data_IF_067421256589
#
_entry.id   IF_067421256589
#
_cell.length_a   1.000
_cell.length_b   1.000
_cell.length_c   1.000
_cell.angle_alpha   90.00
_cell.angle_beta   90.00
_cell.angle_gamma   90.00
#
_symmetry.space_group_name_H-M   'P 1'
#
loop_
_entity.id
_entity.type
_entity.pdbx_description
1 polymer ?
#
# COMPACT_ATOMS: atom_id res chain seq x y z
N UNK A 1 -21.81 -4.99 -2.03
CA UNK A 1 -20.61 -5.24 -2.50
C UNK A 1 -21.21 -3.54 -4.10
N UNK A 2 -21.00 -2.73 -3.06
CA UNK A 2 -21.05 -1.28 -3.99
C UNK A 2 -19.77 -0.36 -3.88
N UNK A 3 -19.06 -0.06 -3.43
CA UNK A 3 -17.75 0.88 -3.36
C UNK A 3 -16.75 0.60 -4.05
N UNK A 4 -16.50 -0.08 -5.40
CA UNK A 4 -15.56 -0.92 -5.48
C UNK A 4 -15.04 0.67 -7.41
N UNK A 5 -15.61 1.81 -7.54
CA UNK A 5 -15.75 1.84 -8.93
C UNK A 5 -15.98 3.35 -8.76
N UNK A 6 -15.29 3.91 -7.48
CA UNK A 6 -15.38 5.56 -7.16
C UNK A 6 -13.97 6.13 -7.57
N UNK A 7 -13.24 4.89 -6.53
CA UNK A 7 -11.82 5.48 -6.34
C UNK A 7 -10.52 5.26 -6.94
N UNK A 8 -10.80 4.52 -8.15
CA UNK A 8 -9.46 4.48 -9.38
C UNK A 8 -9.27 5.67 -10.03
N UNK A 9 -9.61 7.25 -9.63
CA UNK A 9 -9.43 8.21 -10.75
C UNK A 9 -8.53 8.84 -9.50
N UNK A 10 -8.34 8.70 -8.65
CA UNK A 10 -7.60 9.27 -8.17
C UNK A 10 -5.59 9.04 -7.76
N UNK A 11 -5.47 7.96 -9.01
CA UNK A 11 -4.27 7.81 -9.15
C UNK A 11 -3.70 8.75 -9.79
N UNK A 12 -4.00 9.52 -10.45
CA UNK A 12 -2.93 10.75 -11.50
C UNK A 12 -2.70 11.76 -10.66
N UNK A 13 -3.32 11.67 -9.53
CA UNK A 13 -3.30 13.11 -8.57
C UNK A 13 -2.43 13.24 -7.40
N UNK A 14 -1.16 12.42 -7.11
CA UNK A 14 -0.72 11.59 -5.91
C UNK A 14 1.14 12.32 -6.24
N UNK A 15 0.79 13.41 -7.24
CA UNK A 15 2.73 13.80 -7.60
C UNK A 15 2.76 15.47 -7.64
N UNK A 16 1.98 16.04 -6.84
CA UNK A 16 1.78 17.55 -7.23
C UNK A 16 1.95 18.51 -6.16
N UNK A 17 3.60 18.66 -6.47
CA UNK A 17 4.03 19.89 -6.11
C UNK A 17 5.42 19.99 -7.08
N UNK A 18 5.07 20.30 -8.38
CA UNK A 18 5.33 20.92 -9.52
C UNK A 18 4.86 22.41 -10.05
N UNK A 19 4.46 23.72 -8.28
CA UNK A 19 4.02 24.78 -9.08
C UNK A 19 4.78 25.88 -10.12
N UNK A 20 4.39 26.79 -10.85
CA UNK A 20 5.15 26.93 -11.47
C UNK A 20 4.74 28.87 -11.55
N UNK A 21 4.61 29.93 -10.98
CA UNK A 21 4.34 31.33 -10.64
C UNK A 21 5.08 31.66 -12.65
N UNK A 22 3.76 32.06 -12.90
CA UNK A 22 3.91 32.92 -14.46
C UNK A 22 5.62 33.88 -14.68
N UNK A 23 6.14 34.47 -13.65
CA UNK A 23 6.71 35.63 -13.52
C UNK A 23 8.18 35.05 -12.80
N UNK A 24 8.55 33.94 -12.15
CA UNK A 24 9.43 33.56 -11.04
C UNK A 24 9.09 32.08 -10.92
N UNK A 25 10.44 31.21 -11.22
CA UNK A 25 10.05 29.77 -11.13
C UNK A 25 10.59 29.17 -9.23
N UNK A 26 9.60 29.90 -9.05
CA UNK A 26 9.75 30.23 -7.34
C UNK A 26 8.73 28.70 -6.55
N UNK A 27 9.30 27.70 -6.41
CA UNK A 27 8.35 26.71 -5.36
C UNK A 27 8.40 27.06 -4.05
N UNK A 28 7.52 26.57 -3.15
CA UNK A 28 7.34 27.37 -1.59
C UNK A 28 8.40 26.67 -1.05
N UNK A 29 9.55 25.81 -1.66
CA UNK A 29 10.72 25.34 -1.05
C UNK A 29 11.60 26.61 -1.44
N UNK A 30 11.65 27.43 -2.35
CA UNK A 30 12.91 28.57 -2.99
C UNK A 30 12.57 29.44 -3.08
N UNK A 31 11.03 29.96 -2.21
CA UNK A 31 10.60 30.88 -2.53
C UNK A 31 11.05 32.09 -0.84
N UNK A 32 11.56 33.13 -0.74
CA UNK A 32 12.11 33.73 0.70
C UNK A 32 10.99 34.12 1.17
N UNK A 33 10.82 34.04 2.65
CA UNK A 33 9.90 34.00 3.29
C UNK A 33 8.86 35.25 3.38
N UNK A 34 9.40 36.40 3.32
CA UNK A 34 8.60 37.75 3.02
C UNK A 34 7.97 37.87 1.43
N UNK A 35 8.16 37.18 0.71
CA UNK A 35 7.67 37.55 -0.79
C UNK A 35 6.15 36.64 -0.87
N UNK A 36 5.85 37.86 -1.82
CA UNK A 36 4.23 37.66 -2.39
C UNK A 36 4.99 36.31 -3.71
N UNK A 37 4.14 34.96 -3.74
CA UNK A 37 3.93 34.05 -4.11
C UNK A 37 2.52 33.58 -4.64
N UNK A 38 2.48 34.10 -6.02
CA UNK A 38 1.46 32.92 -7.17
C UNK A 38 1.84 31.75 -7.38
N UNK A 39 1.48 31.07 -6.95
CA UNK A 39 1.43 29.45 -7.57
C UNK A 39 0.11 29.07 -8.33
N UNK A 40 0.62 29.11 -9.63
CA UNK A 40 -0.62 28.82 -10.39
C UNK A 40 -0.14 27.24 -10.70
N UNK A 41 -1.27 26.82 -10.95
CA UNK A 41 -1.53 25.01 -10.73
C UNK A 41 -2.84 24.76 -12.31
N UNK A 42 -2.59 24.29 -13.06
CA UNK A 42 -3.27 23.40 -13.91
C UNK A 42 -4.36 22.29 -13.44
N UNK A 43 -4.16 21.31 -12.17
CA UNK A 43 -4.87 20.37 -11.93
C UNK A 43 -5.89 21.03 -10.82
N UNK A 44 -7.06 20.93 -11.55
CA UNK A 44 -8.35 21.21 -10.81
C UNK A 44 -7.73 20.70 -8.71
N UNK A 45 -7.95 18.93 -9.24
CA UNK A 45 -8.04 18.85 -7.51
C UNK A 45 -6.62 18.79 -7.04
N UNK A 46 -5.67 19.33 -7.19
CA UNK A 46 -4.89 19.82 -6.17
C UNK A 46 -4.70 21.15 -6.13
N UNK A 47 -5.66 22.15 -6.85
CA UNK A 47 -6.18 23.58 -6.54
C UNK A 47 -7.40 23.45 -5.45
N UNK A 48 -7.93 22.24 -5.83
CA UNK A 48 -9.54 22.42 -4.57
C UNK A 48 -8.78 21.33 -3.48
N UNK A 49 -8.05 21.03 -3.23
CA UNK A 49 -7.35 20.13 -2.07
C UNK A 49 -6.72 21.50 -1.04
N UNK A 50 -6.22 22.25 -1.62
CA UNK A 50 -5.34 23.49 -1.58
C UNK A 50 -5.72 24.74 -0.59
N UNK A 51 -7.22 24.92 -1.55
CA UNK A 51 -8.28 25.63 -1.08
C UNK A 51 -8.89 25.61 -0.74
N UNK A 52 -10.58 24.88 -1.20
CA UNK A 52 -11.82 24.79 -1.01
C UNK A 52 -12.12 23.69 0.11
N UNK A 53 -11.47 22.35 0.13
CA UNK A 53 -11.24 21.03 0.55
C UNK A 53 -10.45 21.25 2.25
N UNK A 54 -9.49 22.19 1.96
CA UNK A 54 -8.58 22.37 3.06
C UNK A 54 -8.82 22.22 4.39
N UNK A 55 -9.90 23.42 5.00
CA UNK A 55 -10.72 22.97 5.85
C UNK A 55 -11.16 21.80 6.68
N UNK A 56 -12.09 21.10 5.70
CA UNK A 56 -12.59 19.87 6.16
C UNK A 56 -11.51 19.00 5.87
N UNK A 57 -10.24 18.72 5.41
CA UNK A 57 -9.85 18.08 5.49
C UNK A 57 -8.59 18.16 7.10
N UNK A 58 -8.56 19.20 7.53
CA UNK A 58 -7.79 19.45 8.73
C UNK A 58 -9.06 19.41 10.14
N UNK A 59 -10.10 19.75 9.63
CA UNK A 59 -10.84 19.18 10.80
C UNK A 59 -11.02 17.67 10.96
N UNK A 60 -10.61 16.59 10.12
CA UNK A 60 -10.89 15.37 9.60
C UNK A 60 -9.61 15.13 9.79
N UNK A 61 -8.66 15.86 10.51
CA UNK A 61 -6.99 15.19 10.66
C UNK A 61 -6.66 14.21 9.49
N UNK A 62 -6.87 14.96 8.40
CA UNK A 62 -6.51 14.44 7.28
C UNK A 62 -6.95 12.82 7.25
N UNK A 63 -7.96 12.41 7.66
CA UNK A 63 -8.27 10.81 7.64
C UNK A 63 -8.41 9.94 6.58
N UNK A 64 -8.12 8.67 5.99
CA UNK A 64 -8.36 8.41 5.01
C UNK A 64 -7.78 9.56 3.32
N UNK A 65 -7.20 10.33 3.50
CA UNK A 65 -6.37 11.40 2.66
C UNK A 65 -5.12 10.49 2.20
N UNK A 66 -4.88 9.64 1.09
CA UNK A 66 -3.43 9.07 0.75
C UNK A 66 -2.67 9.52 0.76
N UNK A 67 -2.75 11.26 0.50
CA UNK A 67 -1.90 12.37 0.65
C UNK A 67 -1.30 13.22 1.40
N UNK A 68 -2.30 12.97 2.48
CA UNK A 68 -2.04 13.43 3.68
C UNK A 68 -0.92 14.35 4.53
N UNK A 69 0.21 13.20 4.58
CA UNK A 69 2.05 14.17 4.89
C UNK A 69 2.02 15.10 4.03
N UNK A 70 2.20 15.10 2.50
CA UNK A 70 2.05 15.88 1.74
C UNK A 70 1.47 17.27 1.89
N UNK A 71 0.00 16.95 1.78
CA UNK A 71 -0.80 18.52 2.12
C UNK A 71 -0.33 18.72 3.45
N UNK A 72 -0.16 18.47 4.46
CA UNK A 72 0.16 18.44 5.75
C UNK A 72 1.60 19.88 5.96
N UNK A 73 2.39 18.98 5.16
CA UNK A 73 3.66 19.95 4.34
C UNK A 73 3.69 20.81 3.55
N UNK A 74 2.66 21.05 2.78
CA UNK A 74 2.63 22.36 1.91
C UNK A 74 1.42 23.07 2.69
N UNK A 75 1.17 22.72 3.48
CA UNK A 75 0.31 23.59 4.27
C UNK A 75 0.51 24.68 5.62
N UNK A 76 1.55 23.76 6.16
CA UNK A 76 2.51 23.76 7.27
C UNK A 76 3.68 25.06 6.46
N UNK A 77 3.94 25.21 5.19
CA UNK A 77 5.16 25.92 4.98
C UNK A 77 4.01 27.14 4.35
N UNK A 78 2.90 26.98 3.51
CA UNK A 78 2.58 27.99 3.18
C UNK A 78 2.13 29.10 3.98
N UNK A 79 1.68 28.37 5.50
CA UNK A 79 1.15 29.01 6.33
C UNK A 79 2.30 29.25 7.46
N UNK A 80 3.32 28.97 7.46
CA UNK A 80 5.16 29.24 8.06
C UNK A 80 5.53 31.16 7.22
N UNK A 81 5.21 31.48 5.97
CA UNK A 81 5.46 32.47 5.27
C UNK A 81 4.54 33.67 5.78
N UNK A 82 5.59 34.80 6.03
CA UNK A 82 4.77 35.57 6.27
C UNK A 82 4.25 36.69 4.44
N UNK A 83 4.76 36.12 3.87
CA UNK A 83 4.03 36.79 2.74
C UNK A 83 2.90 36.04 1.97
N UNK A 84 1.97 36.75 1.13
CA UNK A 84 0.57 36.31 0.18
C UNK A 84 0.89 35.31 -0.04
N UNK A 85 0.30 33.95 -0.28
CA UNK A 85 0.26 32.87 -1.58
C UNK A 85 -0.74 32.89 -1.83
N UNK A 86 -0.55 33.24 -2.82
CA UNK A 86 -2.09 33.27 -3.83
C UNK A 86 -2.31 31.82 -4.58
N UNK A 87 -2.81 31.47 -4.96
CA UNK A 87 -3.29 30.08 -5.32
C UNK A 87 -4.14 30.12 -6.34
N UNK A 88 -4.34 30.05 -8.18
CA UNK A 88 -4.52 30.17 -9.37
C UNK A 88 -4.96 28.80 -10.22
N UNK A 89 -5.79 28.34 -10.20
CA UNK A 89 -6.33 27.76 -11.26
C UNK A 89 -6.35 28.00 -12.16
N UNK A 90 -5.20 27.42 -13.66
CA UNK A 90 -5.33 28.38 -15.09
C UNK A 90 -5.62 26.82 -15.66
N UNK A 91 -7.19 26.94 -16.09
CA UNK A 91 -7.98 26.35 -17.11
C UNK A 91 -7.88 25.90 -18.61
N UNK A 92 -7.12 27.21 -19.06
CA UNK A 92 -6.65 27.87 -20.16
C UNK A 92 -5.18 27.78 -20.74
N UNK A 93 -4.31 27.17 -19.56
CA UNK A 93 -3.04 26.62 -19.70
C UNK A 93 -2.67 25.83 -21.26
N UNK A 94 -1.74 26.55 -22.31
CA UNK A 94 -1.74 25.86 -23.61
C UNK A 94 -1.25 24.69 -23.15
N UNK A 95 -1.72 23.78 -23.76
CA UNK A 95 -1.57 22.19 -23.93
C UNK A 95 -0.31 21.29 -23.45
N UNK A 96 0.77 22.44 -24.26
CA UNK A 96 1.98 22.38 -23.90
C UNK A 96 2.31 22.82 -22.30
N UNK A 97 1.91 23.22 -21.18
CA UNK A 97 2.38 23.82 -20.10
C UNK A 97 2.00 22.38 -19.06
N UNK A 98 0.43 22.12 -19.56
CA UNK A 98 -0.20 20.64 -18.79
C UNK A 98 0.57 19.76 -19.26
N UNK A 99 0.72 19.33 -20.22
CA UNK A 99 1.75 18.63 -21.12
C UNK A 99 3.13 18.09 -20.24
N UNK A 100 3.68 19.38 -20.15
CA UNK A 100 5.13 19.31 -19.39
C UNK A 100 5.21 18.90 -18.05
N UNK A 101 4.39 19.26 -16.82
CA UNK A 101 3.72 19.18 -16.07
C UNK A 101 3.64 17.97 -15.73
N UNK A 102 2.43 17.01 -16.50
CA UNK A 102 2.62 15.89 -16.51
C UNK A 102 3.52 14.65 -17.46
N UNK A 103 4.54 15.07 -18.14
CA UNK A 103 5.39 14.57 -18.36
C UNK A 103 6.46 14.82 -16.88
N UNK A 104 6.99 15.68 -16.44
CA UNK A 104 7.90 15.62 -15.38
C UNK A 104 7.28 14.59 -14.52
N UNK A 105 6.15 14.96 -14.30
CA UNK A 105 5.54 14.01 -13.16
C UNK A 105 5.54 12.54 -13.52
N UNK A 106 5.41 12.47 -14.72
CA UNK A 106 5.31 10.58 -14.97
C UNK A 106 6.53 10.33 -15.38
N UNK A 107 7.86 11.11 -15.51
CA UNK A 107 9.10 11.08 -15.57
C UNK A 107 9.30 10.69 -14.45
N UNK A 108 8.94 11.53 -12.97
CA UNK A 108 9.16 11.14 -11.36
C UNK A 108 8.89 9.96 -10.64
N UNK A 109 7.78 9.66 -11.84
CA UNK A 109 6.89 8.29 -11.25
C UNK A 109 7.13 6.91 -11.54
N UNK A 110 8.22 6.94 -13.22
CA UNK A 110 9.03 6.36 -13.22
C UNK A 110 10.69 5.90 -12.65
N UNK A 111 11.10 7.04 -12.18
CA UNK A 111 12.03 6.92 -11.53
C UNK A 111 12.26 6.21 -10.31
N UNK A 112 12.68 4.74 -10.22
CA UNK A 112 13.14 4.06 -9.19
C UNK A 112 13.78 4.48 -7.88
N UNK A 113 14.41 6.02 -7.85
CA UNK A 113 14.90 6.56 -7.24
C UNK A 113 13.58 7.30 -6.09
N UNK A 114 13.17 6.34 -4.92
CA UNK A 114 12.11 7.26 -4.59
C UNK A 114 12.75 8.56 -3.68
N UNK A 115 12.89 9.47 -4.54
CA UNK A 115 13.28 11.26 -3.61
C UNK A 115 12.24 11.14 -2.43
N UNK A 116 13.03 11.15 -1.21
CA UNK A 116 12.11 11.18 0.30
C UNK A 116 12.03 12.70 0.02
N UNK A 117 10.80 12.97 -0.43
CA UNK A 117 10.32 14.50 -0.22
C UNK A 117 10.12 14.87 1.76
N UNK A 118 10.91 15.81 2.37
CA UNK A 118 10.75 16.48 3.78
C UNK A 118 9.87 16.43 4.04
N UNK A 119 8.56 15.42 4.84
CA UNK A 119 7.29 16.29 5.22
C UNK A 119 7.56 16.25 6.70
N UNK A 120 8.55 17.22 7.37
CA UNK A 120 9.17 18.21 8.39
C UNK A 120 7.69 18.90 8.27
N UNK A 121 6.88 19.17 9.19
CA UNK A 121 6.11 19.77 9.75
C UNK A 121 6.76 20.96 10.80
N UNK A 122 6.63 22.11 10.78
CA UNK A 122 7.17 22.58 12.14
C UNK A 122 6.43 22.77 13.82
N UNK A 123 6.73 22.25 14.41
CA UNK A 123 5.76 21.70 15.69
C UNK A 123 4.84 22.65 15.93
N UNK A 124 5.09 24.10 15.99
CA UNK A 124 4.45 25.05 15.83
C UNK A 124 2.60 24.90 15.20
N UNK A 125 2.99 24.41 14.12
CA UNK A 125 2.06 24.42 12.93
C UNK A 125 1.33 23.35 12.99
N UNK A 126 1.57 21.79 13.49
CA UNK A 126 1.33 21.03 13.95
C UNK A 126 -0.07 20.39 14.29
N UNK A 127 -1.16 21.08 13.73
CA UNK A 127 -2.69 20.58 14.51
C UNK A 127 -2.85 18.83 14.29
N UNK A 128 -2.79 18.33 15.72
CA UNK A 128 -3.11 16.92 16.13
C UNK A 128 -4.64 16.53 15.93
N UNK A 129 -4.95 15.30 15.44
CA UNK A 129 -6.30 15.46 16.19
C UNK A 129 -7.43 15.53 15.39
N UNK A 130 -8.82 14.88 15.63
CA UNK A 130 -10.02 15.47 14.81
C UNK A 130 -10.92 16.63 15.24
N UNK A 131 -11.06 17.69 14.97
CA UNK A 131 -12.17 18.77 15.66
C UNK A 131 -13.10 17.95 15.82
N UNK A 132 -13.40 18.03 17.74
CA UNK A 132 -14.73 17.13 17.66
C UNK A 132 -16.31 17.88 17.67
N UNK A 133 -16.07 19.20 17.40
CA UNK A 133 -17.44 20.10 16.85
C UNK A 133 -17.76 19.39 15.64
N UNK A 134 -16.79 19.15 14.85
CA UNK A 134 -17.07 18.33 13.60
C UNK A 134 -16.81 17.04 12.88
N UNK A 135 -16.35 16.47 13.85
CA UNK A 135 -16.10 14.80 14.32
C UNK A 135 -17.67 14.09 14.37
N UNK A 136 -17.90 13.18 13.15
CA UNK A 136 -18.64 12.61 13.24
C UNK A 136 -18.12 11.12 14.46
N UNK A 137 -19.54 9.92 14.43
CA UNK A 137 -19.10 8.61 14.89
C UNK A 137 -18.00 7.79 13.88
N UNK A 138 -18.52 7.72 12.60
CA UNK A 138 -17.94 6.87 11.35
C UNK A 138 -16.55 7.59 11.68
N UNK A 139 -16.29 8.89 11.43
CA UNK A 139 -14.99 10.06 10.82
C UNK A 139 -13.82 8.83 12.41
N UNK A 140 -14.52 9.18 13.45
CA UNK A 140 -13.22 9.16 15.20
C UNK A 140 -13.44 7.41 15.44
N UNK A 141 -14.25 6.58 14.75
CA UNK A 141 -13.98 5.35 14.34
C UNK A 141 -13.14 5.18 13.38
N UNK A 142 -13.06 5.51 12.44
CA UNK A 142 -11.65 5.68 11.14
C UNK A 142 -10.92 5.99 11.60
N UNK A 143 -10.60 6.85 12.17
CA UNK A 143 -8.95 7.77 13.02
C UNK A 143 -8.77 6.74 14.56
N UNK A 144 -9.60 6.14 15.36
CA UNK A 144 -9.24 4.57 15.77
C UNK A 144 -8.67 3.79 15.16
N UNK A 145 -9.55 3.19 14.60
CA UNK A 145 -9.54 1.92 13.89
C UNK A 145 -7.96 2.51 13.20
N UNK A 146 -7.30 3.02 12.30
CA UNK A 146 -6.21 3.53 11.52
C UNK A 146 -5.23 3.82 12.61
N UNK A 147 -5.34 4.34 13.40
CA UNK A 147 -4.17 4.01 14.82
C UNK A 147 -4.01 2.69 15.13
N UNK A 148 -4.67 1.84 15.87
CA UNK A 148 -5.01 0.71 16.27
C UNK A 148 -4.23 -0.29 14.61
N UNK A 149 -4.36 0.24 13.68
CA UNK A 149 -4.22 -1.00 12.65
C UNK A 149 -2.43 -0.22 12.46
N UNK A 150 -2.31 1.34 12.67
CA UNK A 150 -0.77 1.13 12.33
C UNK A 150 0.53 1.09 13.74
N UNK A 151 -0.76 0.60 15.13
CA UNK A 151 0.38 0.19 16.08
C UNK A 151 0.32 -1.33 15.57
N UNK A 152 -0.89 -2.18 14.83
CA UNK A 152 -1.02 -3.17 14.88
C UNK A 152 0.49 -4.08 13.89
N UNK A 153 1.26 -4.50 14.43
CA UNK A 153 2.49 -5.23 14.16
C UNK A 153 1.44 -6.75 14.02
N UNK A 154 1.66 -6.93 12.50
CA UNK A 154 1.03 -8.32 12.65
C UNK A 154 1.24 -9.77 12.75
N UNK A 155 0.28 -10.55 13.46
CA UNK A 155 0.96 -11.29 14.37
C UNK A 155 2.32 -12.46 13.65
N UNK A 156 3.14 -12.70 14.59
CA UNK A 156 4.45 -12.98 14.13
C UNK A 156 4.31 -14.57 13.09
N UNK A 157 2.92 -15.31 13.32
CA UNK A 157 3.00 -16.47 12.90
C UNK A 157 2.35 -16.52 11.36
N UNK A 158 1.52 -15.73 10.98
CA UNK A 158 0.79 -15.24 9.96
C UNK A 158 1.98 -14.70 9.20
N UNK A 159 3.03 -13.77 9.43
CA UNK A 159 3.87 -13.01 9.17
C UNK A 159 4.62 -14.10 8.16
N UNK A 160 5.34 -14.79 8.80
CA UNK A 160 6.31 -16.34 8.46
C UNK A 160 5.94 -17.10 7.37
N UNK A 161 4.28 -17.47 7.45
CA UNK A 161 3.35 -17.93 6.32
C UNK A 161 3.63 -17.04 5.32
N UNK A 162 2.97 -15.84 5.38
CA UNK A 162 3.34 -15.13 4.45
C UNK A 162 4.43 -15.08 3.30
N UNK A 163 6.06 -14.70 4.34
CA UNK A 163 6.70 -14.79 3.40
C UNK A 163 7.32 -16.12 2.94
N UNK A 164 7.12 -17.29 3.78
CA UNK A 164 7.29 -18.43 3.23
C UNK A 164 6.53 -18.61 1.51
N UNK A 165 5.29 -18.46 1.79
CA UNK A 165 4.44 -18.34 0.22
C UNK A 165 4.94 -17.31 -0.80
N UNK A 166 5.71 -15.96 -0.22
CA UNK A 166 6.17 -15.17 -1.37
C UNK A 166 7.66 -15.43 -1.69
N UNK A 167 8.33 -15.77 -1.09
CA UNK A 167 9.75 -17.12 -1.31
C UNK A 167 9.46 -17.71 -2.04
N UNK A 168 8.26 -18.98 -1.82
CA UNK A 168 8.18 -20.14 -2.80
C UNK A 168 7.61 -19.82 -4.40
N UNK A 169 6.72 -18.42 -4.13
CA UNK A 169 6.37 -17.89 -5.56
C UNK A 169 7.36 -17.50 -6.44
N UNK A 170 8.37 -16.85 -5.84
CA UNK A 170 9.60 -16.33 -6.23
C UNK A 170 10.49 -17.38 -7.04
N UNK A 171 10.65 -18.38 -5.99
CA UNK A 171 11.88 -19.20 -6.43
C UNK A 171 11.16 -20.23 -7.33
N UNK A 172 9.99 -20.79 -7.75
CA UNK A 172 9.28 -21.75 -8.87
C UNK A 172 9.27 -20.66 -9.99
N UNK A 173 8.12 -19.81 -9.69
CA UNK A 173 6.99 -19.08 -11.18
C UNK A 173 7.97 -17.69 -11.46
N UNK A 174 9.00 -17.33 -10.75
CA UNK A 174 9.54 -16.29 -10.74
C UNK A 174 8.86 -14.42 -10.38
N UNK A 175 7.50 -14.55 -9.54
CA UNK A 175 6.51 -14.16 -9.91
C UNK A 175 6.46 -13.16 -7.89
N UNK A 176 6.69 -11.76 -8.52
CA UNK A 176 6.83 -11.03 -6.68
C UNK A 176 5.79 -10.53 -6.41
N UNK A 177 4.50 -11.43 -5.66
CA UNK A 177 3.28 -10.97 -5.34
C UNK A 177 3.19 -10.68 -3.71
N UNK A 178 2.82 -9.68 -3.80
CA UNK A 178 2.49 -8.87 -2.35
C UNK A 178 1.39 -9.70 -1.55
N UNK A 179 1.95 -9.73 -0.19
CA UNK A 179 1.19 -10.64 0.54
C UNK A 179 -0.37 -9.73 0.72
N UNK A 180 -0.70 -8.86 0.10
CA UNK A 180 -2.09 -8.67 -0.20
C UNK A 180 -2.68 -9.56 -1.27
N UNK A 181 -2.25 -9.58 -2.73
CA UNK A 181 -2.12 -10.36 -3.71
C UNK A 181 -2.60 -11.85 -3.22
N UNK A 182 -2.03 -12.06 -1.99
CA UNK A 182 -2.14 -13.62 -1.87
C UNK A 182 -3.62 -13.31 -1.20
N UNK A 183 -3.87 -12.57 0.25
CA UNK A 183 -5.18 -12.55 0.38
C UNK A 183 -6.49 -12.42 -0.37
N UNK A 184 -6.26 -11.43 -1.43
CA UNK A 184 -7.25 -11.25 -2.15
C UNK A 184 -7.07 -12.92 -3.27
N UNK A 185 -6.23 -13.32 -3.38
CA UNK A 185 -6.85 -14.93 -4.18
C UNK A 185 -7.31 -16.11 -3.32
N UNK A 186 -7.14 -15.77 -2.39
CA UNK A 186 -7.61 -16.54 -0.84
C UNK A 186 -9.38 -16.24 -1.22
N UNK A 187 -9.66 -15.68 -0.97
CA UNK A 187 -10.83 -15.10 -1.13
C UNK A 187 -11.66 -14.61 -2.50
N UNK A 188 -11.09 -15.53 -3.30
CA UNK A 188 -11.57 -15.56 -5.00
C UNK A 188 -12.82 -15.78 -4.80
N UNK A 189 -13.85 -15.63 -5.75
CA UNK A 189 -15.03 -16.36 -6.40
C UNK A 189 -14.93 -17.43 -6.72
N UNK A 190 -14.30 -18.25 -7.36
CA UNK A 190 -13.95 -19.88 -7.83
C UNK A 190 -13.84 -20.10 -6.33
N UNK A 191 -13.72 -20.11 -5.52
CA UNK A 191 -13.41 -20.47 -3.89
C UNK A 191 -14.03 -21.05 -3.52
N UNK A 192 -14.64 -22.53 -2.67
CA UNK A 192 -16.30 -22.31 -2.32
C UNK A 192 -15.87 -22.10 -0.93
N UNK A 193 -16.87 -21.25 0.01
CA UNK A 193 -16.83 -20.26 0.96
C UNK A 193 -15.85 -21.79 2.35
N UNK A 194 -16.16 -22.81 2.19
CA UNK A 194 -15.39 -23.88 2.98
C UNK A 194 -13.82 -23.65 2.61
N UNK A 195 -13.75 -23.72 1.33
CA UNK A 195 -12.31 -23.48 0.89
C UNK A 195 -11.45 -22.18 1.44
N UNK A 196 -12.17 -20.91 1.21
CA UNK A 196 -11.59 -19.68 1.54
C UNK A 196 -11.38 -19.71 3.19
N UNK A 197 -12.32 -20.48 4.04
CA UNK A 197 -12.57 -20.39 5.32
C UNK A 197 -11.35 -21.64 5.69
N UNK A 198 -11.45 -22.21 5.42
CA UNK A 198 -9.78 -23.52 5.60
C UNK A 198 -8.54 -22.59 5.11
N UNK A 199 -8.45 -22.20 4.05
CA UNK A 199 -6.83 -21.53 3.67
C UNK A 199 -7.14 -20.13 4.30
N UNK A 200 -7.82 -19.54 4.89
CA UNK A 200 -7.64 -18.18 6.08
C UNK A 200 -7.17 -18.79 7.59
N UNK A 201 -8.01 -19.81 8.00
CA UNK A 201 -7.54 -20.18 9.55
C UNK A 201 -6.09 -21.08 9.23
N UNK A 202 -5.22 -21.69 8.01
CA UNK A 202 -4.26 -22.32 8.25
C UNK A 202 -3.27 -20.83 7.64
N UNK A 203 -3.78 -20.03 6.97
CA UNK A 203 -2.52 -19.01 6.47
C UNK A 203 -2.14 -17.63 7.99
N UNK A 204 -3.37 -18.36 8.63
CA UNK A 204 -3.48 -17.56 10.72
C UNK A 204 -2.75 -18.29 11.08
N UNK A 205 -2.59 -20.06 11.28
CA UNK A 205 -1.87 -20.74 12.30
C UNK A 205 -3.51 -21.24 13.09
N UNK A 206 -3.98 -20.75 12.56
CA UNK A 206 -5.59 -21.13 13.86
C UNK A 206 -6.04 -22.14 14.04
N UNK A 207 -5.64 -23.50 12.74
CA UNK A 207 -5.72 -25.06 12.58
C UNK A 207 -4.61 -25.39 13.39
N UNK A 208 -5.26 -26.00 14.55
CA UNK A 208 -4.28 -27.11 15.06
C UNK A 208 -3.81 -27.71 14.73
N UNK A 209 -4.45 -28.87 14.16
CA UNK A 209 -4.43 -29.72 13.28
C UNK A 209 -3.52 -29.79 12.05
N UNK A 210 -2.35 -28.42 11.84
CA UNK A 210 -1.91 -28.39 10.52
C UNK A 210 -0.24 -27.99 10.99
N UNK A 211 0.85 -28.41 10.80
CA UNK A 211 2.54 -28.69 10.93
C UNK A 211 2.90 -28.00 12.53
N UNK A 212 3.80 -27.18 13.18
CA UNK A 212 4.11 -27.44 14.06
C UNK A 212 2.55 -26.72 15.60
N UNK A 213 1.16 -26.96 14.94
CA UNK A 213 0.68 -27.27 16.04
C UNK A 213 0.25 -28.55 16.83
N UNK A 214 0.67 -29.40 16.06
CA UNK A 214 0.61 -30.96 16.55
C UNK A 214 1.41 -31.49 17.87
N UNK A 215 2.67 -30.45 17.85
CA UNK A 215 3.33 -31.16 19.11
C UNK A 215 3.08 -29.97 20.09
N UNK A 216 1.92 -29.26 20.36
CA UNK A 216 1.48 -28.85 21.41
C UNK A 216 1.42 -29.58 22.43
N UNK A 217 1.65 -29.03 23.74
CA UNK A 217 1.74 -29.95 25.36
C UNK A 217 0.30 -30.30 25.39
N UNK A 218 -0.90 -29.31 25.12
CA UNK A 218 -2.27 -29.84 25.51
C UNK A 218 -2.96 -30.47 24.43
N UNK A 219 -1.92 -31.19 23.70
CA UNK A 219 -2.70 -32.34 22.81
C UNK A 219 -2.76 -33.71 23.52
N UNK A 220 -3.42 -34.85 23.61
CA UNK A 220 -3.32 -35.98 24.10
C UNK A 220 -1.88 -36.36 23.50
N UNK A 221 -1.23 -37.79 24.24
CA UNK A 221 0.12 -38.13 23.60
C UNK A 221 0.37 -38.75 22.48
N UNK A 222 -0.99 -39.77 22.38
CA UNK A 222 -0.96 -40.17 21.37
C UNK A 222 -1.43 -39.64 19.56
N UNK A 223 -2.36 -38.24 19.97
CA UNK A 223 -2.21 -37.49 18.65
C UNK A 223 -0.70 -36.77 18.27
N UNK A 224 0.08 -36.49 19.71
CA UNK A 224 1.21 -35.78 19.56
C UNK A 224 2.14 -36.48 18.51
N UNK A 225 2.15 -38.01 19.07
CA UNK A 225 3.49 -38.97 18.52
C UNK A 225 2.85 -39.08 17.15
N UNK A 226 1.60 -39.11 16.67
CA UNK A 226 1.16 -39.19 15.43
C UNK A 226 1.29 -38.45 14.77
N UNK A 227 1.37 -37.16 14.69
CA UNK A 227 1.58 -35.77 14.03
C UNK A 227 3.36 -35.56 14.35
N UNK A 228 4.04 -36.46 14.93
CA UNK A 228 5.75 -36.07 14.98
C UNK A 228 6.10 -37.00 13.97
N UNK A 229 5.41 -38.42 13.89
CA UNK A 229 6.21 -39.11 12.65
C UNK A 229 5.38 -38.62 11.47
N UNK A 230 4.58 -38.12 11.14
CA UNK A 230 4.13 -37.90 9.84
C UNK A 230 5.00 -36.30 9.57
N UNK A 231 5.45 -35.35 10.93
CA UNK A 231 6.51 -34.43 10.35
C UNK A 231 7.98 -35.04 10.18
N UNK A 232 8.18 -36.19 10.55
CA UNK A 232 9.57 -36.07 10.11
C UNK A 232 9.75 -37.56 8.53
N UNK A 233 8.09 -37.75 8.41
CA UNK A 233 8.29 -38.48 6.78
C UNK A 233 8.28 -37.80 6.05
N UNK A 234 7.59 -36.95 6.03
CA UNK A 234 7.18 -35.00 4.94
C UNK A 234 8.90 -34.59 4.59
N UNK A 235 9.47 -34.46 5.89
CA UNK A 235 11.28 -33.94 5.05
C UNK A 235 12.45 -34.41 4.87
N UNK A 236 11.55 -35.79 4.67
CA UNK A 236 12.61 -36.57 3.30
C UNK A 236 11.98 -35.63 2.21
N UNK A 237 13.49 -35.32 1.78
CA UNK A 237 13.70 -34.46 0.49
C UNK A 237 12.76 -35.53 -0.50
N UNK A 238 12.26 -34.35 -1.43
CA UNK A 238 11.06 -35.15 -2.43
C UNK A 238 12.53 -35.69 -3.53
N UNK A 239 12.46 -37.09 -3.12
CA UNK A 239 13.26 -37.96 -4.53
C UNK A 239 12.74 -37.21 -5.90
N UNK A 240 13.67 -36.48 -6.69
CA UNK A 240 13.44 -36.70 -8.06
C UNK A 240 12.75 -37.28 -8.64
N UNK A 241 11.47 -36.96 -8.76
CA UNK A 241 10.57 -38.03 -10.19
C UNK A 241 11.49 -37.75 -11.39
N UNK A 242 12.59 -38.23 -11.48
CA UNK A 242 12.89 -38.75 -12.76
C UNK A 242 12.12 -39.02 -13.92
N UNK A 243 11.71 -37.97 -14.66
CA UNK A 243 10.75 -37.84 -15.83
C UNK A 243 11.76 -38.72 -16.87
N UNK A 244 11.11 -39.49 -17.92
CA UNK A 244 11.54 -40.18 -18.87
C UNK A 244 12.39 -41.71 -18.43
N UNK A 245 11.69 -42.83 -18.36
CA UNK A 245 12.27 -43.52 -18.46
C UNK A 245 12.55 -44.33 -20.14
N UNK A 246 13.70 -44.42 -21.25
CA UNK A 246 13.81 -44.39 -22.30
C UNK A 246 12.83 -45.76 -22.50
N UNK A 247 11.92 -45.76 -23.99
CA UNK A 247 11.21 -46.72 -24.20
C UNK A 247 12.43 -48.04 -24.58
N UNK A 248 12.23 -49.12 -24.55
CA UNK A 248 13.12 -50.35 -25.05
C UNK A 248 12.71 -50.72 -26.56
N UNK A 249 13.80 -50.70 -27.09
CA UNK A 249 14.05 -50.63 -28.78
C UNK A 249 13.79 -52.23 -28.83
N UNK A 250 12.93 -52.19 -30.32
CA UNK A 250 12.66 -53.75 -30.66
C UNK A 250 13.42 -53.71 -32.06
N UNK A 251 14.88 -54.13 -31.82
CA UNK A 251 15.09 -54.79 -32.66
C UNK A 251 16.66 -56.24 -32.17
N UNK A 252 15.62 -57.64 -32.41
CA UNK A 252 16.82 -58.95 -32.25
C UNK A 252 15.28 -59.81 -33.56
N UNK A 253 15.94 -59.58 -35.05
CA UNK A 253 15.56 -60.94 -35.91
C UNK A 253 17.27 -61.66 -35.92
N UNK A 254 16.98 -62.56 -35.92
CA UNK A 254 18.29 -64.03 -35.90
C UNK A 254 18.31 -65.00 -35.50
N UNK A 255 17.55 -66.13 -36.56
CA UNK A 255 17.50 -66.94 -37.55
C UNK A 255 16.27 -67.71 -37.28
#
# INVERSE_FOLDING_TARGET
MKDGKSYGRFFRAAQFVASYTKHKKLTLDKAGDSDNLEIVTPARQAFKSLTTDLKKWEDSDYTGVRAAGLLRAITSKARKRAGKTNIALDLNTSDDLAKRVRSKVTKAARMHTRKIVPTTIATDLQLKGIKLAKATQSTLYKHIRNEKNSKYTGRRRTVKVLSSITEYMERIWKLKVSPKDIWKATRHKDLSRTTRYFLWMTMHDAYSMIGENWTRTSYNEELREGGVQEMQTRRKPCTTYSLIAPHPDKTQHGN
#
